data_IF_212564508479
#
_entry.id   IF_212564508479
#
_cell.length_a   1.000
_cell.length_b   1.000
_cell.length_c   1.000
_cell.angle_alpha   90.00
_cell.angle_beta   90.00
_cell.angle_gamma   90.00
#
_symmetry.space_group_name_H-M   'P 1'
#
loop_
_entity.id
_entity.type
_entity.pdbx_description
1 polymer ?
#
# COMPACT_ATOMS: atom_id res chain seq x y z
N UNK A 1 11.98 -1.04 6.82
CA UNK A 1 11.74 0.26 7.99
C UNK A 1 11.78 1.26 7.69
N UNK A 2 13.14 2.08 7.30
CA UNK A 2 14.08 3.16 7.21
C UNK A 2 13.80 4.00 5.91
N UNK A 3 13.34 3.12 5.16
CA UNK A 3 13.06 3.76 3.74
C UNK A 3 11.62 4.13 3.36
N UNK A 4 10.43 3.33 4.02
CA UNK A 4 9.51 3.29 3.95
C UNK A 4 9.10 4.73 4.41
N UNK A 5 9.66 5.29 5.88
CA UNK A 5 9.44 6.88 6.27
C UNK A 5 10.01 7.91 5.15
N UNK A 6 11.00 7.76 4.73
CA UNK A 6 11.55 8.65 3.71
C UNK A 6 10.97 8.93 2.63
N UNK A 7 10.29 7.86 2.06
CA UNK A 7 9.44 8.00 0.39
C UNK A 7 8.10 8.44 1.16
N UNK A 8 7.39 8.18 2.22
CA UNK A 8 5.88 8.90 3.14
C UNK A 8 6.52 10.38 3.05
N UNK A 9 7.46 10.64 3.44
CA UNK A 9 8.19 12.29 3.79
C UNK A 9 8.53 12.95 2.08
N UNK A 10 8.70 12.42 1.39
CA UNK A 10 8.94 12.86 0.28
C UNK A 10 7.82 13.27 -1.07
N UNK A 11 6.85 12.21 -0.78
CA UNK A 11 5.40 12.10 -0.75
C UNK A 11 4.28 13.18 -0.37
N UNK A 12 4.90 13.47 0.81
CA UNK A 12 4.09 14.38 1.54
C UNK A 12 4.91 16.03 1.08
N UNK A 13 6.13 16.03 1.17
CA UNK A 13 6.91 17.75 0.51
C UNK A 13 6.41 17.43 -1.16
N UNK A 14 6.38 16.53 -2.14
CA UNK A 14 6.52 16.79 -3.00
C UNK A 14 4.53 17.11 -3.37
N UNK A 15 3.41 16.70 -2.61
CA UNK A 15 2.02 17.00 -2.78
C UNK A 15 1.74 18.47 -2.50
N UNK A 16 2.68 19.14 -1.27
CA UNK A 16 2.73 20.16 -0.71
C UNK A 16 3.37 21.57 -1.58
N UNK A 17 4.84 20.72 -2.58
CA UNK A 17 5.04 21.72 -3.51
C UNK A 17 4.05 22.09 -4.33
N UNK A 18 3.72 20.84 -4.97
CA UNK A 18 2.79 20.55 -6.15
C UNK A 18 1.64 21.66 -5.83
N UNK A 19 0.51 21.50 -4.73
CA UNK A 19 -0.69 22.41 -4.72
C UNK A 19 0.20 23.90 -4.42
N UNK A 20 0.74 24.19 -3.82
CA UNK A 20 1.60 25.41 -3.74
C UNK A 20 1.64 25.88 -5.10
N UNK A 21 1.79 25.29 -6.30
CA UNK A 21 2.41 25.57 -7.60
C UNK A 21 0.49 25.46 -8.17
N UNK A 22 -0.56 25.12 -7.46
CA UNK A 22 -1.87 24.67 -8.74
C UNK A 22 -1.72 23.79 -9.33
N UNK A 23 -0.88 22.78 -8.77
CA UNK A 23 -1.05 21.12 -9.63
C UNK A 23 -1.71 20.15 -8.76
N UNK A 24 -2.31 19.01 -9.17
CA UNK A 24 -3.19 18.39 -8.60
C UNK A 24 -1.78 17.59 -8.02
N UNK A 25 -2.28 17.05 -6.98
CA UNK A 25 -1.50 15.48 -5.76
C UNK A 25 -0.63 14.75 -6.78
N UNK A 26 0.91 14.90 -6.65
CA UNK A 26 1.61 14.03 -7.12
C UNK A 26 2.04 13.06 -6.00
N UNK A 27 1.53 11.84 -6.93
CA UNK A 27 1.39 10.55 -6.14
C UNK A 27 2.23 9.67 -7.00
N UNK A 28 3.15 8.82 -6.21
CA UNK A 28 3.54 7.47 -6.66
C UNK A 28 2.69 6.96 -7.43
N UNK A 29 2.86 6.13 -9.37
CA UNK A 29 2.36 5.62 -9.60
C UNK A 29 2.34 3.96 -9.89
N UNK A 30 1.64 3.25 -9.52
CA UNK A 30 2.42 1.42 -9.58
C UNK A 30 3.19 1.39 -10.87
N UNK A 31 2.64 1.48 -12.01
CA UNK A 31 3.16 1.48 -13.12
C UNK A 31 4.73 2.04 -13.11
N UNK A 32 4.84 3.12 -12.42
CA UNK A 32 6.33 3.44 -12.41
C UNK A 32 7.30 2.48 -11.64
N UNK A 33 6.38 1.59 -10.87
CA UNK A 33 7.13 0.02 -10.15
C UNK A 33 7.70 -0.77 -11.21
N UNK A 34 7.18 -0.68 -12.55
CA UNK A 34 7.38 -1.29 -13.99
C UNK A 34 9.04 -1.10 -13.83
N UNK A 35 9.15 0.55 -14.02
CA UNK A 35 9.85 0.60 -14.62
C UNK A 35 11.48 0.88 -13.45
N UNK A 36 10.94 1.01 -12.24
CA UNK A 36 12.33 -0.10 -11.75
C UNK A 36 12.63 -1.49 -11.47
N UNK A 37 11.55 -2.26 -12.06
CA UNK A 37 11.85 -3.69 -11.99
C UNK A 37 12.97 -3.36 -13.36
N UNK A 38 12.45 -2.85 -14.27
CA UNK A 38 13.43 -2.96 -15.63
C UNK A 38 15.21 -2.85 -15.93
N UNK A 39 15.14 -2.22 -14.25
CA UNK A 39 16.53 -1.42 -14.22
C UNK A 39 16.59 0.40 -13.53
N UNK A 40 15.44 0.68 -13.59
CA UNK A 40 15.52 2.31 -12.84
C UNK A 40 15.97 2.31 -11.41
N UNK A 41 16.71 1.93 -11.05
CA UNK A 41 17.09 1.90 -9.34
C UNK A 41 17.66 2.79 -8.58
N UNK A 42 18.59 3.83 -9.88
CA UNK A 42 19.48 4.77 -9.39
C UNK A 42 18.76 6.00 -9.00
N UNK A 43 17.21 6.38 -9.59
CA UNK A 43 16.78 7.73 -9.47
C UNK A 43 17.22 8.75 -10.30
N UNK A 44 18.17 8.37 -11.57
CA UNK A 44 18.71 9.61 -12.73
C UNK A 44 17.48 9.07 -13.44
N UNK A 45 16.74 7.65 -14.06
CA UNK A 45 15.59 7.80 -14.48
C UNK A 45 14.34 8.93 -14.28
N UNK A 46 14.27 9.30 -12.94
CA UNK A 46 13.07 10.24 -12.46
C UNK A 46 13.69 11.14 -12.71
N UNK A 47 14.65 12.26 -12.62
CA UNK A 47 15.32 13.21 -13.14
C UNK A 47 15.37 13.40 -14.76
N UNK A 48 15.46 12.49 -15.06
CA UNK A 48 15.89 12.62 -16.78
C UNK A 48 13.86 12.61 -17.38
N UNK A 49 13.33 11.42 -16.76
CA UNK A 49 11.61 11.62 -17.16
C UNK A 49 11.15 12.97 -16.56
N UNK A 50 11.47 13.70 -15.59
CA UNK A 50 11.22 15.02 -14.95
C UNK A 50 11.71 15.86 -15.80
N UNK A 51 12.73 16.11 -16.35
CA UNK A 51 13.77 16.97 -17.21
C UNK A 51 13.05 16.60 -18.86
N UNK A 52 12.61 16.03 -19.55
CA UNK A 52 12.02 15.36 -20.94
C UNK A 52 10.46 15.72 -20.08
N UNK A 53 9.63 15.40 -19.47
CA UNK A 53 8.31 16.23 -18.99
C UNK A 53 8.87 18.35 -19.18
N UNK A 54 9.94 18.36 -18.83
CA UNK A 54 9.62 20.04 -18.73
C UNK A 54 10.18 20.11 -19.97
N UNK A 55 10.50 19.70 -20.77
CA UNK A 55 10.87 20.04 -22.02
C UNK A 55 9.59 19.94 -22.88
N UNK A 56 8.63 18.68 -22.63
CA UNK A 56 7.17 18.47 -23.06
C UNK A 56 6.34 19.46 -22.93
N UNK A 57 6.69 20.59 -21.67
CA UNK A 57 6.06 21.70 -21.84
C UNK A 57 5.66 22.63 -23.15
N UNK A 58 6.83 22.63 -23.81
CA UNK A 58 7.44 23.75 -24.78
C UNK A 58 6.06 23.11 -25.87
N UNK A 59 5.76 21.78 -26.13
CA UNK A 59 5.17 21.43 -26.83
C UNK A 59 3.78 20.84 -26.70
N UNK A 60 3.15 21.32 -25.59
CA UNK A 60 2.39 21.37 -24.84
C UNK A 60 1.06 21.71 -25.83
N UNK A 61 1.28 22.87 -26.95
CA UNK A 61 0.60 23.56 -27.76
C UNK A 61 0.30 22.53 -29.16
N UNK A 62 1.10 21.75 -29.08
CA UNK A 62 0.46 20.15 -30.32
C UNK A 62 0.17 19.23 -29.58
N UNK A 63 0.57 19.14 -28.44
CA UNK A 63 -0.73 17.80 -27.86
C UNK A 63 -2.34 18.59 -27.84
N UNK A 64 -2.39 19.98 -27.73
CA UNK A 64 -3.53 20.52 -27.11
C UNK A 64 -4.34 20.31 -28.60
N UNK A 65 -3.72 19.95 -29.65
CA UNK A 65 -4.74 19.62 -30.95
C UNK A 65 -4.94 18.29 -30.86
N UNK A 66 -4.64 17.68 -30.61
CA UNK A 66 -5.27 16.18 -30.24
C UNK A 66 -6.54 16.11 -30.51
N UNK A 67 -7.38 15.28 -31.18
CA UNK A 67 -8.92 15.25 -30.95
C UNK A 67 -9.19 14.69 -29.38
N UNK A 68 -9.97 15.32 -28.73
CA UNK A 68 -10.30 14.12 -27.53
C UNK A 68 -11.39 13.57 -27.27
N UNK A 69 -11.30 12.86 -28.71
CA UNK A 69 -12.26 11.31 -28.78
C UNK A 69 -10.98 10.12 -28.64
N UNK A 70 -9.80 10.63 -29.04
CA UNK A 70 -8.62 10.02 -29.13
C UNK A 70 -7.78 9.41 -27.74
N UNK A 71 -7.89 10.06 -26.56
CA UNK A 71 -8.13 10.33 -24.83
C UNK A 71 -8.89 9.48 -24.17
N UNK A 72 -10.02 9.57 -25.15
CA UNK A 72 -11.17 8.17 -24.17
C UNK A 72 -11.16 6.84 -24.33
N UNK A 73 -10.71 6.29 -25.29
CA UNK A 73 -10.48 5.24 -25.48
C UNK A 73 -8.76 4.85 -24.13
N UNK A 74 -7.85 5.67 -24.12
CA UNK A 74 -7.27 5.63 -23.10
C UNK A 74 -7.55 5.39 -21.75
N UNK A 75 -8.63 6.26 -21.69
CA UNK A 75 -8.85 6.64 -20.10
C UNK A 75 -10.03 5.36 -19.59
N UNK A 76 -10.50 4.95 -20.33
CA UNK A 76 -11.59 3.30 -20.35
C UNK A 76 -10.12 2.39 -19.75
N UNK A 77 -9.37 2.17 -20.29
CA UNK A 77 -8.41 1.07 -20.30
C UNK A 77 -7.51 0.80 -19.22
N UNK A 78 -7.33 2.38 -19.26
CA UNK A 78 -6.33 3.03 -17.22
C UNK A 78 -7.79 2.39 -16.46
N UNK A 79 -8.72 3.51 -16.63
CA UNK A 79 -9.69 2.53 -15.49
C UNK A 79 -9.82 1.00 -15.62
N UNK A 80 -10.00 0.21 -16.34
CA UNK A 80 -10.17 -1.34 -16.38
C UNK A 80 -8.47 -1.62 -15.51
N UNK A 81 -7.76 -1.22 -15.97
CA UNK A 81 -6.06 -1.64 -15.08
C UNK A 81 -6.15 -1.14 -13.37
N UNK A 82 -6.88 -0.05 -13.38
CA UNK A 82 -6.76 0.00 -12.36
C UNK A 82 -8.20 -0.67 -11.21
N UNK A 83 -9.07 -1.07 -11.86
CA UNK A 83 -10.24 -1.99 -11.51
C UNK A 83 -9.80 -3.12 -10.82
N UNK A 84 -7.99 -3.62 -11.54
CA UNK A 84 -7.44 -4.58 -11.14
C UNK A 84 -7.32 -4.81 -9.64
N UNK A 85 -7.12 -3.43 -8.88
CA UNK A 85 -6.62 -3.57 -7.90
C UNK A 85 -7.58 -3.50 -7.08
N UNK A 86 -8.90 -3.33 -7.52
CA UNK A 86 -9.84 -3.97 -6.17
C UNK A 86 -10.35 -5.44 -6.62
N UNK A 87 -9.29 -6.81 -6.75
CA UNK A 87 -9.46 -8.03 -6.97
C UNK A 87 -8.05 -8.25 -5.37
N UNK A 88 -7.45 -7.33 -4.81
CA UNK A 88 -6.30 -7.90 -4.09
C UNK A 88 -7.35 -7.24 -2.63
N UNK A 89 -8.38 -6.52 -2.70
CA UNK A 89 -9.24 -6.60 -1.08
C UNK A 89 -9.24 -7.89 -0.42
N UNK A 90 -9.59 -8.00 0.18
CA UNK A 90 -9.86 -9.27 1.38
C UNK A 90 -11.55 -9.27 1.61
N UNK A 91 -11.76 -10.10 0.52
CA UNK A 91 -13.25 -10.25 0.41
C UNK A 91 -14.18 -11.34 1.13
N UNK A 92 -12.95 -12.29 1.52
CA UNK A 92 -13.27 -13.27 2.95
C UNK A 92 -13.81 -12.71 4.12
N UNK A 93 -13.42 -11.37 4.60
CA UNK A 93 -13.77 -10.87 5.64
C UNK A 93 -14.44 -9.99 5.57
N UNK A 94 -15.94 -10.22 5.87
CA UNK A 94 -17.54 -9.31 5.96
C UNK A 94 -17.00 -7.67 6.47
N UNK A 95 -16.42 -7.50 7.34
CA UNK A 95 -15.76 -6.21 8.04
C UNK A 95 -15.39 -5.48 6.99
N UNK A 96 -14.36 -5.91 5.93
CA UNK A 96 -13.30 -5.19 5.01
C UNK A 96 -14.16 -5.34 3.56
N UNK A 97 -15.10 -6.49 3.38
CA UNK A 97 -15.61 -6.38 2.17
C UNK A 97 -16.92 -5.41 1.94
N UNK A 98 -17.46 -5.27 3.16
CA UNK A 98 -18.88 -4.57 3.08
C UNK A 98 -18.53 -2.97 2.72
N UNK A 99 -17.52 -2.53 3.43
CA UNK A 99 -16.79 -0.93 3.47
C UNK A 99 -16.19 -0.32 2.18
N UNK A 100 -15.44 -1.71 1.33
CA UNK A 100 -14.82 -1.51 0.18
C UNK A 100 -16.04 -1.38 -1.21
N UNK A 101 -17.23 -2.47 -0.89
CA UNK A 101 -17.84 -2.31 -1.91
C UNK A 101 -18.72 -0.83 -1.80
N UNK A 102 -18.64 -0.58 -0.66
CA UNK A 102 -19.84 0.69 -0.72
C UNK A 102 -18.96 1.92 -0.48
N UNK A 103 -17.78 1.42 -0.54
CA UNK A 103 -16.48 3.32 -1.60
C UNK A 103 -16.79 2.46 -3.09
N UNK A 104 -16.69 1.46 -3.54
CA UNK A 104 -16.42 1.64 -5.33
C UNK A 104 -17.95 1.89 -5.49
N UNK A 105 -18.76 1.36 -5.10
CA UNK A 105 -20.50 1.45 -5.17
C UNK A 105 -20.89 3.51 -5.04
N UNK A 106 -20.37 4.12 -4.04
CA UNK A 106 -20.60 5.59 -3.71
C UNK A 106 -20.33 6.44 -4.31
N UNK A 107 -18.86 6.44 -4.91
CA UNK A 107 -18.10 7.25 -5.61
C UNK A 107 -18.71 7.47 -7.24
N UNK A 108 -18.93 6.91 -7.84
CA UNK A 108 -19.75 7.10 -9.16
C UNK A 108 -21.21 7.36 -8.75
N UNK A 109 -22.13 6.99 -8.04
CA UNK A 109 -23.31 7.96 -7.63
C UNK A 109 -23.72 8.71 -7.05
N UNK A 110 -22.08 9.01 -6.19
CA UNK A 110 -21.52 10.83 -5.32
C UNK A 110 -21.11 11.30 -6.61
N UNK A 111 -20.93 11.53 -7.81
CA UNK A 111 -20.01 11.79 -8.94
C UNK A 111 -18.88 12.48 -8.03
N UNK A 112 -18.42 12.01 -6.93
CA UNK A 112 -17.42 12.55 -5.95
C UNK A 112 -16.46 11.39 -5.18
N UNK A 113 -15.43 11.19 -5.71
CA UNK A 113 -14.18 10.50 -5.15
C UNK A 113 -14.08 10.59 -3.71
N UNK A 114 -14.49 12.19 -3.14
CA UNK A 114 -13.74 12.29 -1.81
C UNK A 114 -15.00 12.28 -0.74
N UNK A 115 -16.39 11.89 -1.21
CA UNK A 115 -17.24 11.56 -0.67
C UNK A 115 -17.55 10.16 -0.99
N UNK A 116 -17.14 9.39 -1.72
CA UNK A 116 -17.45 7.86 -1.45
C UNK A 116 -16.27 7.29 -0.62
N UNK A 117 -14.84 7.99 -0.33
CA UNK A 117 -13.80 7.70 0.24
C UNK A 117 -14.74 7.64 2.40
N UNK A 118 -15.20 8.47 2.13
CA UNK A 118 -15.75 9.03 3.49
C UNK A 118 -16.71 8.13 4.03
N UNK A 119 -17.59 8.26 3.03
CA UNK A 119 -18.39 7.05 3.34
C UNK A 119 -18.13 5.40 3.31
N UNK A 120 -16.88 4.92 2.72
CA UNK A 120 -16.25 4.06 2.99
C UNK A 120 -15.55 3.86 4.27
N UNK A 121 -14.69 4.89 4.83
CA UNK A 121 -14.43 4.82 5.88
C UNK A 121 -15.14 4.81 7.17
N UNK A 122 -15.65 5.45 6.96
CA UNK A 122 -17.42 5.79 8.10
C UNK A 122 -17.64 4.25 8.21
N UNK A 123 -18.45 3.54 7.08
CA UNK A 123 -18.79 2.32 7.01
C UNK A 123 -17.47 1.21 7.93
N UNK A 124 -16.14 1.31 6.98
CA UNK A 124 -15.34 0.34 8.19
C UNK A 124 -15.63 0.81 9.59
N UNK A 125 -15.23 2.09 10.08
CA UNK A 125 -15.39 2.55 11.64
C UNK A 125 -16.45 1.83 11.96
N UNK A 126 -18.10 2.42 11.63
CA UNK A 126 -18.88 1.87 12.34
C UNK A 126 -19.05 -0.09 12.53
N UNK A 127 -18.77 -0.76 10.82
CA UNK A 127 -18.56 -2.40 11.25
C UNK A 127 -17.63 -2.44 12.20
N UNK A 128 -16.56 -2.31 12.10
CA UNK A 128 -15.39 -2.82 13.23
C UNK A 128 -15.29 -2.12 14.97
N UNK A 129 -16.24 -0.92 14.59
CA UNK A 129 -16.59 -0.73 16.18
C UNK A 129 -17.76 -1.27 16.82
N UNK A 130 -18.77 -1.88 15.91
CA UNK A 130 -19.27 -2.96 16.40
C UNK A 130 -19.21 -3.97 17.03
N UNK A 131 -18.72 -4.65 16.12
CA UNK A 131 -18.00 -6.13 16.66
C UNK A 131 -17.20 -5.39 17.67
N UNK A 132 -16.37 -4.30 17.56
CA UNK A 132 -15.44 -4.73 19.08
C UNK A 132 -16.15 -4.19 20.30
N UNK A 133 -17.54 -3.70 20.18
CA UNK A 133 -18.50 -3.36 21.20
C UNK A 133 -18.86 -4.84 21.80
N UNK A 134 -19.74 -5.42 21.02
CA UNK A 134 -20.47 -6.39 21.12
C UNK A 134 -19.12 -7.94 21.38
N UNK A 135 -18.24 -7.64 21.19
CA UNK A 135 -17.13 -8.52 21.67
C UNK A 135 -16.43 -8.14 23.05
N UNK A 136 -16.29 -6.62 23.24
CA UNK A 136 -16.24 -6.45 24.68
C UNK A 136 -17.47 -6.80 25.91
N UNK A 137 -18.78 -6.47 25.07
CA UNK A 137 -19.88 -7.09 25.71
C UNK A 137 -20.18 -8.29 26.15
N UNK A 138 -19.66 -9.20 25.34
CA UNK A 138 -20.00 -10.77 25.56
C UNK A 138 -18.90 -11.50 26.32
N UNK A 139 -17.96 -10.86 26.73
CA UNK A 139 -16.59 -11.32 27.29
C UNK A 139 -16.04 -12.58 26.65
N UNK A 140 -16.28 -12.57 25.24
CA UNK A 140 -14.89 -13.36 24.59
C UNK A 140 -16.49 -14.38 24.20
N UNK A 141 -17.41 -14.55 24.45
CA UNK A 141 -18.28 -15.62 24.22
C UNK A 141 -18.72 -15.84 22.80
N UNK A 142 -19.10 -14.69 21.76
CA UNK A 142 -19.73 -14.19 20.64
C UNK A 142 -18.05 -13.64 19.83
N UNK A 143 -17.52 -14.17 19.32
CA UNK A 143 -16.71 -13.82 18.36
C UNK A 143 -17.03 -14.48 16.80
N UNK A 144 -17.66 -13.44 15.89
CA UNK A 144 -17.88 -13.45 14.73
C UNK A 144 -16.90 -14.42 13.56
N UNK A 145 -17.38 -15.62 13.19
CA UNK A 145 -16.67 -16.54 12.48
C UNK A 145 -15.77 -15.41 11.38
N UNK A 146 -14.46 -15.92 10.80
CA UNK A 146 -13.58 -15.15 10.33
C UNK A 146 -12.52 -14.02 10.53
N UNK A 147 -12.49 -14.04 11.96
CA UNK A 147 -11.29 -13.11 12.67
C UNK A 147 -10.35 -12.90 12.57
N UNK A 148 -10.10 -14.69 12.03
CA UNK A 148 -8.36 -14.59 11.92
C UNK A 148 -7.85 -14.41 10.79
N UNK A 149 -8.78 -13.91 9.67
CA UNK A 149 -8.62 -13.57 8.05
C UNK A 149 -8.35 -12.08 8.15
N UNK A 150 -8.30 -11.20 9.50
CA UNK A 150 -8.42 -9.86 9.37
C UNK A 150 -6.65 -9.77 9.26
N UNK A 151 -6.47 -8.52 8.56
CA UNK A 151 -5.32 -7.98 7.82
C UNK A 151 -4.51 -7.42 9.31
N UNK A 152 -3.29 -7.61 9.53
CA UNK A 152 -3.03 -7.30 11.40
C UNK A 152 -2.65 -5.87 11.13
N UNK A 153 -3.72 -5.02 11.41
CA UNK A 153 -3.18 -3.07 11.94
C UNK A 153 -2.81 -2.92 13.00
N UNK A 154 -1.49 -2.52 13.06
CA UNK A 154 -0.44 -2.45 14.19
C UNK A 154 -0.32 -0.63 14.03
N UNK A 155 -0.49 -0.35 15.29
CA UNK A 155 -1.07 1.07 16.02
C UNK A 155 0.32 0.98 15.80
N UNK A 156 1.46 0.70 16.27
CA UNK A 156 2.62 1.09 16.67
C UNK A 156 3.82 1.40 15.13
N UNK A 157 3.70 2.61 15.02
CA UNK A 157 5.27 2.98 14.28
C UNK A 157 6.31 2.64 14.90
N UNK A 158 6.95 1.73 14.04
CA UNK A 158 8.29 1.08 14.78
C UNK A 158 9.15 1.75 14.26
N UNK A 159 9.87 2.68 15.51
CA UNK A 159 10.74 3.91 15.39
C UNK A 159 9.77 5.24 15.80
N UNK A 160 10.58 6.44 16.24
CA UNK A 160 10.26 7.50 17.25
C UNK A 160 9.83 8.18 15.45
N UNK A 161 9.21 9.46 16.26
CA UNK A 161 8.44 10.75 15.35
C UNK A 161 9.21 11.10 14.39
N UNK A 162 10.89 11.22 14.90
CA UNK A 162 11.95 11.86 14.01
C UNK A 162 12.77 10.70 13.09
N UNK A 163 13.22 10.98 11.87
CA UNK A 163 13.64 10.58 11.02
C UNK A 163 15.11 9.78 11.75
N UNK A 164 14.95 8.26 11.04
CA UNK A 164 17.11 8.36 12.17
C UNK A 164 17.78 8.96 11.18
N UNK A 165 17.71 9.37 9.88
CA UNK A 165 18.93 10.09 8.84
C UNK A 165 18.73 11.43 10.24
N UNK A 166 17.77 11.89 10.53
CA UNK A 166 17.88 13.33 11.06
C UNK A 166 18.49 13.04 12.78
N UNK A 167 18.33 11.83 13.14
CA UNK A 167 19.04 11.92 14.31
C UNK A 167 20.45 11.20 14.56
N UNK A 168 20.70 10.72 12.83
CA UNK A 168 22.54 10.68 12.71
C UNK A 168 22.99 11.75 11.96
N UNK A 169 22.46 12.86 11.61
CA UNK A 169 22.95 14.11 11.29
C UNK A 169 23.09 14.61 12.20
N UNK A 170 22.01 14.89 13.33
CA UNK A 170 22.57 15.50 14.36
C UNK A 170 23.82 15.20 15.51
N UNK A 171 23.78 13.47 15.07
CA UNK A 171 25.20 12.88 16.08
C UNK A 171 26.20 13.08 14.79
N UNK A 172 26.63 13.52 13.50
CA UNK A 172 27.51 13.63 13.13
C UNK A 172 28.40 12.40 12.27
N UNK A 173 27.30 11.24 11.52
CA UNK A 173 27.79 9.62 11.28
C UNK A 173 27.84 10.26 10.08
N UNK A 174 28.72 10.20 8.87
CA UNK A 174 29.15 10.13 7.98
C UNK A 174 28.41 9.42 6.72
N UNK A 175 28.12 8.07 7.44
CA UNK A 175 27.41 6.67 6.87
C UNK A 175 25.35 6.99 7.12
N UNK A 176 24.92 8.04 6.61
CA UNK A 176 23.46 8.24 6.80
C UNK A 176 22.80 7.21 6.15
N UNK A 177 23.16 7.11 4.80
CA UNK A 177 22.27 6.48 3.68
C UNK A 177 22.24 4.93 3.43
N UNK A 178 22.85 4.31 4.16
CA UNK A 178 22.97 2.68 3.95
C UNK A 178 21.50 2.12 4.87
N UNK A 179 20.70 1.31 4.06
CA UNK A 179 19.83 0.96 4.85
C UNK A 179 20.38 -0.49 5.90
N UNK A 180 20.10 -0.20 7.07
CA UNK A 180 21.26 -1.64 8.01
C UNK A 180 20.35 -2.62 7.72
N UNK A 181 21.62 -3.73 7.40
CA UNK A 181 21.65 -5.09 7.06
C UNK A 181 21.63 -5.77 8.28
N UNK A 182 21.45 -5.11 9.59
CA UNK A 182 21.32 -5.77 10.82
C UNK A 182 20.14 -4.99 11.49
N UNK A 183 18.99 -6.29 10.83
CA UNK A 183 17.96 -7.10 12.15
C UNK A 183 16.74 -7.85 10.98
N UNK A 184 17.19 -8.52 10.49
CA UNK A 184 16.18 -9.73 9.72
C UNK A 184 16.26 -10.81 10.76
N UNK A 185 16.30 -10.52 12.19
CA UNK A 185 16.76 -11.59 13.16
C UNK A 185 15.69 -11.38 14.39
N UNK A 186 14.99 -10.68 14.67
CA UNK A 186 14.02 -10.51 15.93
C UNK A 186 12.52 -10.46 15.54
N UNK A 187 11.87 -12.16 15.06
CA UNK A 187 10.98 -12.30 14.99
C UNK A 187 10.82 -12.60 16.66
N UNK A 188 9.95 -11.98 17.82
CA UNK A 188 9.53 -12.40 19.29
C UNK A 188 8.34 -13.38 18.37
N UNK A 189 8.72 -14.62 18.64
CA UNK A 189 8.14 -15.79 18.71
C UNK A 189 7.60 -16.06 20.87
N UNK A 190 6.59 -16.10 21.09
CA UNK A 190 6.39 -16.10 22.24
C UNK A 190 4.87 -16.79 22.66
N UNK A 191 4.02 -17.37 22.09
CA UNK A 191 3.04 -18.61 22.63
C UNK A 191 3.66 -19.76 22.16
N UNK A 192 4.18 -20.61 22.15
CA UNK A 192 4.74 -21.69 21.78
C UNK A 192 4.06 -22.82 22.40
N UNK A 193 3.87 -24.04 21.92
CA UNK A 193 4.08 -25.47 22.04
C UNK A 193 2.83 -25.90 22.94
N UNK A 194 2.51 -27.24 23.19
CA UNK A 194 2.78 -28.29 22.82
C UNK A 194 1.38 -29.99 22.35
N UNK A 195 1.54 -30.45 21.27
CA UNK A 195 1.30 -31.78 22.15
C UNK A 195 1.94 -32.93 21.20
N UNK A 196 3.19 -33.20 20.47
CA UNK A 196 3.40 -34.21 20.13
C UNK A 196 2.49 -35.50 20.55
N UNK A 197 1.67 -36.70 19.19
CA UNK A 197 1.34 -37.74 19.68
C UNK A 197 1.87 -38.68 18.15
N UNK A 198 2.99 -39.37 17.88
CA UNK A 198 3.62 -39.33 16.95
C UNK A 198 2.31 -41.17 16.49
N UNK A 199 2.45 -40.90 15.02
CA UNK A 199 2.14 -42.61 14.61
C UNK A 199 3.22 -43.16 13.52
N UNK A 200 4.25 -43.40 13.71
CA UNK A 200 5.31 -44.23 12.60
C UNK A 200 4.91 -45.20 11.98
N UNK A 201 3.79 -45.49 10.97
CA UNK A 201 4.29 -46.58 10.22
C UNK A 201 3.99 -45.98 8.88
N UNK A 202 5.31 -45.92 7.80
CA UNK A 202 6.23 -47.01 7.64
C UNK A 202 5.77 -47.59 5.87
N UNK A 203 6.75 -46.74 5.19
CA UNK A 203 6.98 -47.52 3.39
C UNK A 203 8.38 -47.10 3.43
N UNK A 204 9.71 -47.85 3.34
CA UNK A 204 11.02 -47.75 2.86
C UNK A 204 10.96 -48.37 1.96
N UNK A 205 11.78 -47.99 0.47
CA UNK A 205 12.57 -48.36 -0.50
C UNK A 205 11.78 -48.53 -2.13
N UNK A 206 12.66 -48.06 -3.13
CA UNK A 206 14.20 -47.77 -3.57
C UNK A 206 13.83 -47.64 -4.71
N UNK A 207 15.06 -47.03 -5.44
CA UNK A 207 15.82 -47.34 -6.93
C UNK A 207 15.01 -46.80 -7.57
N UNK A 208 15.49 -45.47 -8.82
CA UNK A 208 17.04 -45.61 -9.16
C UNK A 208 16.99 -46.24 -10.74
N UNK A 209 17.58 -45.53 -11.70
CA UNK A 209 17.13 -45.61 -12.87
C UNK A 209 16.14 -45.46 -13.80
N UNK A 210 15.87 -44.73 -14.92
CA UNK A 210 16.44 -44.46 -16.25
C UNK A 210 16.27 -43.52 -16.45
#
# INVERSE_FOLDING_TARGET
MDTDRCSQMVDAICVSIGSLFGSPPVTAFVESGAGISEGGKTGMTSCVTGLCFFIAVFFAPIFASIPPWATGCTLVIVGALMCKAAADINWKYYGDAIPAFLTIAIMPFTYSIAYGLIAGILSYICINMMVWIVEKASFGRIVPPNKDEKDPWTWKLPGGFFPPWVKRAARGKKKFWQPDEENEGVVPDGSVSSNDRGEKSGFKSKSGVV
#
